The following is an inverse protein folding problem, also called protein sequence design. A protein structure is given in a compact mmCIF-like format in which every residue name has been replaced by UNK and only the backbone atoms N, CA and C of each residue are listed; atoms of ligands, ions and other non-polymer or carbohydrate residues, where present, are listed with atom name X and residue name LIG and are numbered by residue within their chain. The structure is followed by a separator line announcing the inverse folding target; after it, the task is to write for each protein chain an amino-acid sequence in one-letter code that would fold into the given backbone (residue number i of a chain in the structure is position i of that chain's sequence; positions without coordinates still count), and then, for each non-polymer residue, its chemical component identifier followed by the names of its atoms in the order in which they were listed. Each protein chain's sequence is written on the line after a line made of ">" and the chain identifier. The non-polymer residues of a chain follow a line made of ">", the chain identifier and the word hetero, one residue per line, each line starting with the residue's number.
data_IF_982234829494
#
_entry.id   IF_982234829494
#
_cell.length_a   1.000
_cell.length_b   1.000
_cell.length_c   1.000
_cell.angle_alpha   90.00
_cell.angle_beta   90.00
_cell.angle_gamma   90.00
#
_symmetry.space_group_name_H-M   'P 1'
#
loop_
_entity.id
_entity.type
_entity.pdbx_description
1 polymer ?
#
# COMPACT_ATOMS: atom_id res chain seq x y z
N UNK A 1 38.92 -26.45 35.00
CA UNK A 1 37.35 -26.77 33.96
C UNK A 1 37.20 -25.25 34.11
N UNK A 2 37.12 -25.00 33.06
CA UNK A 2 37.12 -23.02 32.47
C UNK A 2 35.73 -23.16 31.97
N UNK A 3 34.77 -22.82 32.41
CA UNK A 3 33.53 -22.84 31.58
C UNK A 3 33.51 -21.55 30.36
N UNK A 4 33.98 -21.96 29.22
CA UNK A 4 33.19 -21.08 28.50
C UNK A 4 32.17 -20.98 27.81
N UNK A 5 31.33 -19.09 28.76
CA UNK A 5 29.94 -19.01 28.41
C UNK A 5 29.81 -18.70 26.89
N UNK A 6 30.00 -19.33 26.24
CA UNK A 6 29.80 -18.74 24.97
C UNK A 6 27.98 -18.12 24.34
N UNK A 7 28.96 -16.56 23.84
CA UNK A 7 28.03 -15.98 22.80
C UNK A 7 26.79 -15.61 23.04
N UNK A 8 25.97 -14.54 23.72
CA UNK A 8 24.61 -13.84 23.37
C UNK A 8 24.19 -14.27 21.98
N UNK A 9 22.67 -14.70 22.57
CA UNK A 9 21.53 -14.45 21.96
C UNK A 9 21.24 -12.89 21.36
N UNK A 10 21.76 -13.21 20.25
CA UNK A 10 21.62 -12.02 19.39
C UNK A 10 20.04 -11.66 19.42
N UNK A 11 18.99 -11.02 20.06
CA UNK A 11 17.64 -11.15 19.95
C UNK A 11 17.78 -10.23 18.39
N UNK A 12 16.95 -11.35 17.12
CA UNK A 12 17.17 -10.14 15.84
C UNK A 12 16.17 -9.19 16.34
N UNK A 13 16.39 -7.67 15.78
CA UNK A 13 15.19 -6.81 15.76
C UNK A 13 14.09 -7.25 15.47
N UNK A 14 12.53 -7.29 16.20
CA UNK A 14 11.12 -7.97 15.71
C UNK A 14 10.80 -6.68 14.41
N UNK A 15 11.00 -7.35 13.18
CA UNK A 15 10.63 -6.36 11.86
C UNK A 15 8.66 -6.12 12.11
N UNK A 16 9.05 -4.83 11.75
CA UNK A 16 7.74 -4.35 11.77
C UNK A 16 7.11 -3.65 10.43
N UNK A 17 6.03 -3.70 10.29
CA UNK A 17 5.00 -3.08 8.89
C UNK A 17 3.96 -2.48 9.22
N UNK A 18 3.21 -1.62 8.69
CA UNK A 18 2.48 -0.86 8.53
C UNK A 18 1.54 -1.28 7.26
N UNK A 19 0.08 -1.42 7.78
CA UNK A 19 -0.84 -1.73 6.33
C UNK A 19 -1.84 -0.55 6.65
N UNK A 20 -1.35 0.08 5.84
CA UNK A 20 -2.73 1.48 5.69
C UNK A 20 -4.17 0.84 4.71
N UNK A 21 -4.97 0.39 4.86
CA UNK A 21 -6.12 0.20 4.59
C UNK A 21 -6.24 -1.47 5.07
N UNK A 22 -5.84 -2.29 6.26
CA UNK A 22 -5.51 -3.12 6.87
C UNK A 22 -6.84 -3.76 7.19
N UNK A 23 -7.98 -3.31 6.77
CA UNK A 23 -9.18 -4.18 6.51
C UNK A 23 -9.73 -4.50 5.48
N UNK A 24 -9.32 -3.96 4.39
CA UNK A 24 -9.89 -4.17 2.76
C UNK A 24 -9.32 -5.54 2.65
N UNK A 25 -10.00 -6.49 1.61
CA UNK A 25 -9.43 -7.28 0.99
C UNK A 25 -7.72 -7.94 0.92
N UNK A 26 -6.98 -6.68 0.31
CA UNK A 26 -5.58 -6.89 0.43
C UNK A 26 -4.49 -6.76 1.39
N UNK A 27 -5.33 -5.69 2.28
CA UNK A 27 -5.09 -5.30 3.91
C UNK A 27 -5.14 -6.42 4.75
N UNK A 28 -6.15 -7.25 4.76
CA UNK A 28 -6.32 -8.50 5.64
C UNK A 28 -5.35 -9.41 5.16
N UNK A 29 -5.13 -9.52 4.20
CA UNK A 29 -4.55 -10.70 3.37
C UNK A 29 -2.76 -10.44 4.11
N UNK A 30 -2.51 -9.26 3.49
CA UNK A 30 -1.12 -8.25 4.02
C UNK A 30 -1.11 -8.49 5.87
N UNK A 31 -1.90 -8.22 6.25
CA UNK A 31 -1.59 -8.40 7.89
C UNK A 31 -1.53 -9.92 8.05
N UNK A 32 -2.76 -10.51 7.78
CA UNK A 32 -1.87 -12.13 7.96
C UNK A 32 -0.98 -12.70 7.74
N UNK A 33 -0.85 -12.37 6.33
CA UNK A 33 0.84 -12.40 5.32
C UNK A 33 2.05 -12.59 6.75
N UNK A 34 1.97 -10.96 6.71
CA UNK A 34 3.32 -10.98 8.00
C UNK A 34 3.20 -11.01 8.78
N UNK A 35 2.12 -11.03 9.62
CA UNK A 35 2.13 -12.68 11.14
C UNK A 35 2.44 -13.65 10.90
N UNK A 36 2.56 -14.21 9.87
CA UNK A 36 2.55 -15.55 10.12
C UNK A 36 4.23 -15.87 9.70
N UNK A 37 4.75 -14.66 9.38
CA UNK A 37 6.22 -14.32 9.29
C UNK A 37 6.42 -14.35 10.43
N UNK A 38 6.45 -13.72 11.43
CA UNK A 38 6.39 -13.13 13.01
C UNK A 38 6.86 -11.74 13.35
N UNK A 39 5.96 -10.89 12.18
CA UNK A 39 6.51 -9.69 11.99
C UNK A 39 5.40 -9.16 13.15
N UNK A 40 5.53 -7.80 13.56
CA UNK A 40 4.99 -6.93 14.40
C UNK A 40 4.17 -5.53 13.07
N UNK A 41 2.95 -6.03 13.13
CA UNK A 41 1.97 -5.11 11.78
C UNK A 41 0.59 -4.17 12.52
N UNK A 42 1.29 -3.25 12.41
CA UNK A 42 0.11 -2.28 12.34
C UNK A 42 -0.88 -1.79 11.42
N UNK A 43 -1.91 -2.15 11.58
CA UNK A 43 -3.55 -1.52 10.59
C UNK A 43 -3.98 -0.79 11.16
N UNK A 44 -3.76 0.09 9.78
CA UNK A 44 -4.61 2.04 9.69
C UNK A 44 -5.44 1.74 9.21
N UNK A 45 -6.96 1.69 9.41
CA UNK A 45 -7.90 1.33 8.80
C UNK A 45 -9.68 2.11 9.39
N UNK A 46 -10.60 2.15 9.10
CA UNK A 46 -11.67 2.61 9.49
C UNK A 46 -12.32 2.02 10.87
N UNK A 47 -11.81 0.62 10.42
CA UNK A 47 -11.92 -0.98 11.64
C UNK A 47 -11.28 -1.47 12.41
N UNK A 48 -10.89 -1.88 13.19
CA UNK A 48 -9.90 -2.87 13.90
C UNK A 48 -10.08 -4.17 12.81
N UNK A 49 -8.68 -4.26 12.58
CA UNK A 49 -8.30 -5.66 12.51
C UNK A 49 -7.83 -6.63 13.39
N UNK A 50 -8.49 -7.36 13.90
CA UNK A 50 -8.20 -8.50 15.42
C UNK A 50 -6.64 -8.99 15.05
N UNK A 51 -6.25 -9.31 13.88
CA UNK A 51 -5.10 -10.51 13.59
C UNK A 51 -3.58 -9.48 13.47
N UNK A 52 -3.86 -8.28 13.35
CA UNK A 52 -3.06 -7.02 13.53
C UNK A 52 -1.86 -7.23 15.18
N UNK A 53 -1.17 -6.62 15.06
CA UNK A 53 -0.14 -7.03 16.59
C UNK A 53 -0.90 -4.97 16.96
N UNK A 54 -1.28 -4.50 16.12
CA UNK A 54 -2.05 -2.88 16.60
C UNK A 54 -2.80 -2.68 15.67
N UNK A 55 -3.57 -1.56 16.37
CA UNK A 55 -4.41 -0.40 15.41
C UNK A 55 -4.39 0.70 15.80
N UNK A 56 -4.76 1.46 14.25
CA UNK A 56 -4.61 3.32 14.30
C UNK A 56 -6.63 2.98 13.80
N UNK A 57 -7.19 3.30 14.23
CA UNK A 57 -8.30 3.83 14.06
C UNK A 57 -8.41 5.07 13.14
N UNK A 58 -9.13 5.26 11.70
CA UNK A 58 -9.11 6.53 11.35
C UNK A 58 -10.61 6.77 11.72
N UNK A 59 -10.40 8.22 11.86
CA UNK A 59 -12.06 8.94 11.98
C UNK A 59 -12.10 9.45 10.60
N UNK A 60 -13.64 8.77 10.23
CA UNK A 60 -14.14 10.08 9.32
C UNK A 60 -15.09 10.93 9.58
N UNK A 61 -14.07 12.03 8.40
CA UNK A 61 -14.15 13.68 8.45
C UNK A 61 -13.53 13.80 7.07
N UNK A 62 -14.14 15.41 6.37
CA UNK A 62 -14.21 15.86 5.56
C UNK A 62 -13.09 16.77 5.36
N UNK A 63 -12.50 16.77 6.25
CA UNK A 63 -11.17 17.09 6.57
C UNK A 63 -10.37 16.83 6.19
N UNK A 64 -9.24 16.84 5.12
CA UNK A 64 -8.24 15.97 4.72
C UNK A 64 -7.16 16.11 6.25
N UNK A 65 -6.60 17.81 6.60
CA UNK A 65 -5.71 18.11 7.30
C UNK A 65 -6.44 17.18 8.56
N UNK A 66 -7.59 17.39 8.83
CA UNK A 66 -7.92 16.76 10.32
C UNK A 66 -7.06 14.79 10.26
N UNK A 67 -7.89 14.30 9.28
CA UNK A 67 -7.58 12.97 9.02
C UNK A 67 -5.97 12.69 9.44
N UNK A 68 -5.49 13.60 8.50
CA UNK A 68 -3.62 13.33 8.53
C UNK A 68 -3.36 13.44 9.82
N UNK A 69 -3.46 14.39 10.43
CA UNK A 69 -2.53 15.00 11.52
C UNK A 69 -3.35 14.37 12.90
N UNK A 70 -4.69 13.47 12.82
CA UNK A 70 -5.01 12.02 13.36
C UNK A 70 -4.50 10.77 13.38
N UNK A 71 -3.94 10.24 12.39
CA UNK A 71 -3.17 9.15 12.13
C UNK A 71 -2.47 9.34 11.78
N UNK A 72 -1.13 10.32 11.90
CA UNK A 72 0.12 10.69 12.09
C UNK A 72 0.20 10.90 13.38
N UNK A 73 -0.48 11.46 14.44
CA UNK A 73 -0.31 11.31 16.12
C UNK A 73 -0.67 10.08 16.46
N UNK A 74 -1.85 8.89 15.89
CA UNK A 74 -2.08 7.49 16.49
C UNK A 74 -0.58 6.96 16.23
N UNK A 75 -0.16 6.52 15.00
CA UNK A 75 0.83 6.39 14.63
C UNK A 75 2.05 6.65 15.56
N UNK A 76 2.72 8.03 15.85
CA UNK A 76 3.65 8.30 16.52
C UNK A 76 3.45 7.45 17.97
N UNK A 77 2.27 7.74 18.63
CA UNK A 77 1.65 7.21 19.98
C UNK A 77 1.78 5.49 19.98
N UNK A 78 1.99 4.80 18.51
CA UNK A 78 2.40 3.42 18.80
C UNK A 78 3.55 2.97 18.49
N UNK A 79 4.33 3.98 17.96
CA UNK A 79 5.51 3.94 17.56
C UNK A 79 6.77 4.12 18.37
N UNK A 80 6.48 5.44 19.27
CA UNK A 80 7.30 6.50 19.46
C UNK A 80 8.51 6.44 18.37
N UNK A 81 9.82 6.21 18.68
CA UNK A 81 10.75 6.56 17.92
C UNK A 81 11.29 5.40 17.26
N UNK A 82 10.82 4.53 17.37
CA UNK A 82 10.50 3.08 16.40
C UNK A 82 10.21 3.46 15.10
N UNK A 83 11.62 2.79 14.17
CA UNK A 83 11.22 2.18 12.97
C UNK A 83 10.46 1.35 12.32
N UNK A 84 10.10 1.23 11.10
CA UNK A 84 9.46 0.29 10.45
C UNK A 84 9.81 -0.05 9.07
N UNK A 85 10.16 -1.42 8.93
CA UNK A 85 10.63 -1.93 7.83
C UNK A 85 10.26 -1.82 6.26
N UNK A 86 8.76 -1.44 6.20
CA UNK A 86 7.99 -1.06 5.41
C UNK A 86 6.28 -0.85 5.56
N UNK A 87 5.45 0.11 4.90
CA UNK A 87 4.47 0.81 4.77
C UNK A 87 3.73 0.63 3.72
N UNK A 88 2.77 -0.12 3.39
CA UNK A 88 1.99 -0.89 2.43
C UNK A 88 0.61 0.13 2.41
N UNK A 89 0.30 0.99 1.68
CA UNK A 89 -0.74 1.99 1.23
C UNK A 89 -1.36 1.14 0.24
N UNK A 90 -2.49 0.26 1.03
CA UNK A 90 -3.58 -0.66 0.03
C UNK A 90 -4.72 -0.18 0.22
N UNK A 91 -5.13 0.83 0.85
CA UNK A 91 -6.16 1.75 1.20
C UNK A 91 -6.64 2.32 -0.53
N UNK A 92 -7.94 2.25 -0.83
CA UNK A 92 -8.43 2.64 -2.02
C UNK A 92 -9.95 2.06 -2.30
N UNK A 93 -10.16 3.09 -3.18
CA UNK A 93 -11.59 1.98 -3.80
C UNK A 93 -11.54 2.53 -5.27
N UNK A 94 -12.72 2.45 -5.52
CA UNK A 94 -13.34 2.46 -7.83
C UNK A 94 -14.22 2.95 -7.62
N UNK A 95 -14.65 3.91 -8.74
CA UNK A 95 -15.97 4.20 -9.04
C UNK A 95 -15.99 4.30 -10.71
N UNK A 96 -16.56 3.51 -11.17
CA UNK A 96 -17.23 4.14 -13.00
C UNK A 96 -18.19 5.46 -12.84
N UNK A 97 -18.00 5.98 -14.04
CA UNK A 97 -18.38 7.21 -14.10
C UNK A 97 -17.75 8.00 -15.34
N UNK A 98 -18.54 8.38 -16.24
CA UNK A 98 -17.72 9.53 -17.33
C UNK A 98 -18.04 10.58 -16.94
N UNK A 99 -17.00 11.92 -18.15
CA UNK A 99 -17.97 13.23 -17.90
C UNK A 99 -19.29 13.56 -17.71
N UNK A 100 -20.19 13.07 -18.21
CA UNK A 100 -21.43 13.40 -18.16
C UNK A 100 -22.27 13.09 -17.13
N UNK A 101 -21.97 11.66 -16.34
CA UNK A 101 -22.37 11.35 -14.84
C UNK A 101 -22.54 12.24 -13.87
N UNK A 102 -24.18 11.80 -13.87
CA UNK A 102 -24.93 13.06 -12.60
C UNK A 102 -23.87 12.95 -10.96
N UNK A 103 -23.26 11.56 -10.90
CA UNK A 103 -22.04 11.26 -10.19
C UNK A 103 -20.47 11.36 -10.02
N UNK A 104 -20.18 12.22 -11.31
CA UNK A 104 -18.75 12.66 -11.50
C UNK A 104 -18.54 13.55 -10.29
N UNK A 105 -19.21 14.22 -9.74
CA UNK A 105 -18.16 15.36 -8.56
C UNK A 105 -18.43 14.22 -7.49
N UNK A 106 -19.56 13.68 -7.01
CA UNK A 106 -19.14 12.90 -5.95
C UNK A 106 -18.28 11.78 -5.75
N UNK A 107 -18.15 11.18 -7.39
CA UNK A 107 -17.09 10.35 -6.94
C UNK A 107 -15.56 10.84 -7.40
N UNK A 108 -14.94 12.21 -7.61
CA UNK A 108 -14.10 12.73 -7.70
C UNK A 108 -13.55 13.33 -6.47
N UNK A 109 -14.55 13.09 -5.44
CA UNK A 109 -14.52 13.83 -4.06
C UNK A 109 -13.91 12.08 -3.71
N UNK A 110 -14.69 11.28 -3.81
CA UNK A 110 -14.60 10.03 -3.24
C UNK A 110 -13.15 9.24 -3.53
N UNK A 111 -13.02 9.50 -4.42
CA UNK A 111 -11.96 8.81 -5.28
C UNK A 111 -10.28 9.35 -4.81
N UNK A 112 -10.62 10.68 -4.58
CA UNK A 112 -9.65 11.78 -3.99
C UNK A 112 -9.06 11.19 -2.66
N UNK A 113 -10.44 11.43 -1.70
CA UNK A 113 -9.72 10.63 -0.43
C UNK A 113 -9.78 9.12 -0.44
N UNK A 114 -10.32 8.25 -1.08
CA UNK A 114 -9.76 6.54 -1.05
C UNK A 114 -8.05 6.43 -1.38
N UNK A 115 -8.20 7.47 -2.44
CA UNK A 115 -6.84 6.69 -3.22
C UNK A 115 -5.26 7.65 -2.99
N UNK A 116 -5.87 9.42 -2.40
CA UNK A 116 -4.88 10.69 -2.63
C UNK A 116 -4.60 10.98 -1.42
N UNK A 117 -5.59 11.00 -0.34
CA UNK A 117 -5.44 11.27 1.34
C UNK A 117 -4.78 10.52 2.11
N UNK A 118 -4.85 8.85 1.35
CA UNK A 118 -4.11 7.92 1.80
C UNK A 118 -2.59 7.72 1.54
N UNK A 119 -2.20 7.57 0.34
CA UNK A 119 -1.41 7.39 0.30
C UNK A 119 -0.51 9.24 0.22
N UNK A 120 -0.77 10.11 0.36
CA UNK A 120 -0.36 10.95 0.72
C UNK A 120 0.01 10.57 2.27
N UNK A 121 -0.46 10.49 3.19
CA UNK A 121 -0.44 10.15 4.63
C UNK A 121 0.39 9.32 4.72
N UNK A 122 0.22 8.30 4.17
CA UNK A 122 1.30 7.23 4.00
C UNK A 122 2.94 7.45 3.62
N UNK A 123 2.57 8.36 2.58
CA UNK A 123 4.09 9.12 2.29
C UNK A 123 4.70 9.96 3.51
N UNK A 124 3.93 10.57 4.02
CA UNK A 124 4.26 11.62 5.28
C UNK A 124 4.59 10.56 6.63
N UNK A 125 3.97 9.87 6.42
CA UNK A 125 4.22 8.79 7.59
C UNK A 125 6.03 7.73 7.20
N UNK A 126 6.07 7.63 5.72
CA UNK A 126 7.51 7.06 5.84
C UNK A 126 9.02 8.38 5.52
N UNK A 127 8.47 9.75 5.51
CA UNK A 127 9.06 10.69 6.22
C UNK A 127 9.57 10.40 7.99
N UNK A 128 8.95 9.93 8.73
CA UNK A 128 9.09 9.49 10.08
C UNK A 128 9.18 8.36 10.46
N UNK A 129 8.56 7.69 10.15
CA UNK A 129 9.04 6.20 10.86
C UNK A 129 9.37 5.45 9.57
N UNK A 130 9.98 4.93 8.43
CA UNK A 130 10.60 4.22 7.93
C UNK A 130 11.73 4.21 7.92
N UNK A 131 11.87 2.85 7.85
CA UNK A 131 13.74 2.79 8.34
C UNK A 131 14.61 3.23 7.27
N UNK A 132 16.14 3.27 6.88
CA UNK A 132 16.90 3.50 6.08
C UNK A 132 16.71 2.27 5.35
N UNK A 133 16.86 2.31 4.08
CA UNK A 133 16.44 1.26 3.08
C UNK A 133 15.21 0.54 3.01
N UNK A 134 14.56 1.32 3.40
CA UNK A 134 12.83 0.44 3.85
C UNK A 134 11.99 1.15 2.59
N UNK A 135 10.76 0.25 2.61
CA UNK A 135 9.85 -0.22 1.60
C UNK A 135 8.97 0.91 1.53
N UNK A 136 8.14 1.78 0.60
CA UNK A 136 7.29 2.19 0.95
C UNK A 136 6.77 1.77 -0.62
N UNK A 137 5.05 1.36 -0.28
CA UNK A 137 4.58 0.77 -1.49
C UNK A 137 2.90 1.66 -1.51
N UNK A 138 2.92 2.34 -2.93
CA UNK A 138 1.60 3.13 -3.01
C UNK A 138 0.53 2.05 -3.93
N UNK A 139 -0.58 2.40 -4.14
CA UNK A 139 -1.86 1.27 -4.44
C UNK A 139 -2.11 2.56 -6.05
N UNK A 140 -1.53 2.17 -6.92
CA UNK A 140 -1.80 2.53 -8.71
C UNK A 140 -3.09 1.40 -9.13
N UNK A 141 -2.94 1.81 -10.48
CA UNK A 141 -3.80 0.96 -10.71
C UNK A 141 -3.35 1.06 -12.74
N UNK A 142 -3.14 -0.31 -13.23
CA UNK A 142 -2.93 -0.29 -14.78
C UNK A 142 -3.78 0.55 -15.92
N UNK A 143 -5.21 1.09 -15.32
CA UNK A 143 -5.98 1.87 -16.64
C UNK A 143 -5.33 3.21 -16.08
N UNK A 144 -4.84 3.91 -15.39
CA UNK A 144 -5.11 5.02 -15.07
C UNK A 144 -3.24 5.01 -15.84
N UNK A 145 -2.53 4.18 -16.67
CA UNK A 145 -1.79 4.34 -17.54
C UNK A 145 -1.91 5.35 -18.65
N UNK A 146 -3.25 5.09 -19.60
CA UNK A 146 -3.91 5.89 -20.53
C UNK A 146 -5.15 6.16 -19.88
N UNK A 147 -6.02 6.84 -21.25
CA UNK A 147 -6.84 7.60 -21.14
C UNK A 147 -8.26 6.85 -20.28
N UNK A 148 -8.74 7.11 -18.97
CA UNK A 148 -10.24 6.55 -18.51
C UNK A 148 -11.36 7.27 -18.89
N UNK A 149 -12.29 7.46 -19.73
CA UNK A 149 -13.21 8.03 -20.32
C UNK A 149 -14.99 7.55 -19.69
N UNK A 150 -14.40 5.87 -19.10
CA UNK A 150 -15.31 5.30 -18.18
C UNK A 150 -15.42 5.59 -16.58
N UNK A 151 -14.08 6.17 -16.61
CA UNK A 151 -13.83 6.37 -15.03
C UNK A 151 -12.75 7.47 -14.45
N UNK A 152 -13.23 8.47 -14.81
CA UNK A 152 -12.54 9.80 -15.14
C UNK A 152 -12.23 10.11 -13.63
N UNK A 153 -13.00 10.02 -12.80
CA UNK A 153 -12.56 10.27 -10.95
C UNK A 153 -11.83 9.27 -10.59
N UNK A 154 -11.74 8.04 -11.16
CA UNK A 154 -10.85 7.05 -10.74
C UNK A 154 -9.32 7.19 -11.39
N UNK A 155 -9.53 7.44 -12.64
CA UNK A 155 -8.20 7.69 -13.24
C UNK A 155 -7.37 8.70 -13.14
N UNK A 156 -7.93 9.99 -12.70
CA UNK A 156 -7.54 11.13 -11.69
C UNK A 156 -6.93 11.06 -10.84
N UNK A 157 -7.38 10.23 -9.63
CA UNK A 157 -6.68 10.07 -8.59
C UNK A 157 -5.22 8.58 -8.55
N UNK A 158 -5.56 7.85 -9.32
CA UNK A 158 -4.48 7.00 -9.29
C UNK A 158 -3.82 7.30 -10.32
N UNK A 159 -4.23 8.63 -11.30
CA UNK A 159 -2.44 9.12 -12.42
C UNK A 159 -1.82 9.83 -11.09
N UNK A 160 -2.52 10.69 -10.04
CA UNK A 160 -1.93 11.59 -9.02
C UNK A 160 -1.03 10.43 -8.15
N UNK A 161 -1.22 9.63 -8.11
CA UNK A 161 -0.67 8.91 -7.22
C UNK A 161 1.12 7.96 -7.77
N UNK A 162 0.65 7.84 -9.09
CA UNK A 162 1.65 7.53 -9.81
C UNK A 162 2.56 8.45 -10.41
N UNK A 163 2.57 10.01 -10.11
CA UNK A 163 3.03 11.12 -10.04
C UNK A 163 3.96 11.16 -8.79
N UNK A 164 3.06 11.02 -7.76
CA UNK A 164 3.85 10.99 -6.49
C UNK A 164 4.85 9.96 -5.80
N UNK A 165 4.67 8.82 -6.89
CA UNK A 165 5.59 7.62 -6.38
C UNK A 165 7.09 7.92 -7.25
N UNK A 166 6.77 8.87 -8.34
CA UNK A 166 7.96 9.24 -9.07
C UNK A 166 8.09 10.27 -8.43
N UNK A 167 8.05 11.56 -8.27
CA UNK A 167 8.22 12.46 -7.22
C UNK A 167 9.10 11.85 -6.01
N UNK A 168 8.77 10.72 -5.18
CA UNK A 168 9.10 10.46 -3.89
C UNK A 168 10.88 9.66 -4.41
N UNK A 169 10.73 9.43 -5.38
CA UNK A 169 12.48 8.71 -5.99
C UNK A 169 13.16 9.98 -6.52
N UNK A 170 12.85 11.33 -6.55
CA UNK A 170 13.93 12.47 -6.66
C UNK A 170 14.22 12.52 -5.64
N UNK A 171 15.72 13.59 -5.88
CA UNK A 171 16.27 14.24 -4.51
C UNK A 171 15.43 14.90 -4.44
N UNK A 172 15.61 14.87 -2.40
CA UNK A 172 15.02 16.28 -1.69
C UNK A 172 13.69 15.34 -1.31
N UNK A 173 13.10 14.86 -1.68
CA UNK A 173 12.11 13.93 -1.72
C UNK A 173 11.43 13.70 -0.19
N UNK A 174 11.99 13.58 1.71
CA UNK A 174 12.18 14.28 2.45
C UNK A 174 12.33 12.54 3.06
N UNK A 175 12.11 11.28 1.91
CA UNK A 175 12.20 9.99 2.21
C UNK A 175 13.79 9.79 2.81
N UNK A 176 13.97 8.67 3.39
CA UNK A 176 15.11 8.22 4.61
C UNK A 176 15.98 7.86 3.16
N UNK A 177 17.34 8.18 3.45
CA UNK A 177 18.37 7.47 2.51
C UNK A 177 18.12 5.92 2.54
N UNK A 178 18.44 5.46 0.98
CA UNK A 178 18.54 4.20 0.24
C UNK A 178 17.08 3.50 0.35
N UNK A 179 16.05 4.17 0.79
CA UNK A 179 14.22 3.60 0.91
C UNK A 179 14.22 3.99 -0.68
N UNK A 180 12.88 3.08 -0.83
CA UNK A 180 12.26 2.74 -1.91
C UNK A 180 10.82 3.18 -1.45
N UNK A 181 10.66 3.87 -3.11
CA UNK A 181 9.11 4.23 -3.14
C UNK A 181 8.57 3.55 -4.03
N UNK A 182 7.58 2.61 -4.52
CA UNK A 182 6.67 2.24 -5.77
C UNK A 182 5.32 2.11 -5.94
N UNK A 183 5.04 2.12 -6.85
CA UNK A 183 3.54 1.66 -6.71
C UNK A 183 3.25 0.20 -7.60
N UNK A 184 2.53 -0.04 -6.99
CA UNK A 184 1.91 -1.45 -7.50
C UNK A 184 0.50 -0.70 -8.10
N UNK A 185 0.66 -1.50 -9.90
CA UNK A 185 -0.51 -1.12 -10.90
C UNK A 185 -1.36 -2.31 -11.33
N UNK A 186 -1.88 -3.10 -10.10
CA UNK A 186 -2.58 -4.03 -10.77
C UNK A 186 -3.94 -3.93 -11.86
N UNK A 187 -4.62 -4.46 -12.69
CA UNK A 187 -5.67 -5.14 -13.19
C UNK A 187 -6.94 -5.31 -12.51
N UNK A 188 -7.64 -6.27 -12.62
CA UNK A 188 -8.37 -6.63 -11.32
C UNK A 188 -7.48 -7.86 -10.19
N UNK A 189 -8.13 -7.27 -9.07
CA UNK A 189 -7.48 -7.92 -8.02
C UNK A 189 -8.69 -8.96 -7.38
N UNK A 190 -8.28 -10.20 -6.93
CA UNK A 190 -9.37 -11.08 -6.82
C UNK A 190 -9.56 -11.10 -5.63
N UNK A 191 -11.06 -10.49 -5.79
CA UNK A 191 -11.31 -10.12 -3.92
C UNK A 191 -12.82 -10.61 -3.95
N UNK A 192 -13.09 -10.79 -2.89
CA UNK A 192 -14.57 -11.62 -2.48
C UNK A 192 -15.27 -10.23 -2.87
N UNK A 193 -15.48 -9.16 -3.10
CA UNK A 193 -16.04 -7.94 -3.47
C UNK A 193 -16.01 -8.46 -5.26
N UNK A 194 -15.21 -8.44 -6.05
CA UNK A 194 -14.99 -8.49 -7.43
C UNK A 194 -15.93 -9.61 -7.43
N UNK A 195 -15.49 -10.86 -7.07
CA UNK A 195 -16.19 -12.00 -7.37
C UNK A 195 -17.68 -12.03 -7.13
N UNK A 196 -18.30 -10.93 -5.94
CA UNK A 196 -19.66 -10.73 -5.82
C UNK A 196 -20.24 -10.09 -7.25
N UNK A 197 -19.39 -8.42 -7.28
CA UNK A 197 -20.12 -7.88 -8.32
C UNK A 197 -20.02 -8.36 -10.01
N UNK A 198 -19.02 -9.30 -10.15
CA UNK A 198 -18.38 -9.67 -11.14
C UNK A 198 -18.46 -11.33 -11.35
N UNK A 199 -19.88 -12.01 -11.28
CA UNK A 199 -19.95 -13.85 -11.02
C UNK A 199 -19.49 -14.67 -11.75
N UNK A 200 -19.70 -13.91 -13.07
CA UNK A 200 -19.91 -14.87 -14.42
C UNK A 200 -17.98 -14.14 -15.42
N UNK A 201 -17.84 -13.11 -14.58
CA UNK A 201 -15.68 -13.07 -15.00
C UNK A 201 -14.95 -14.23 -14.79
N UNK A 202 -13.83 -13.79 -15.99
CA UNK A 202 -12.87 -15.02 -16.26
C UNK A 202 -11.34 -14.61 -14.92
N UNK A 203 -11.71 -15.54 -13.72
CA UNK A 203 -11.32 -15.17 -12.86
C UNK A 203 -9.75 -15.55 -12.81
N UNK A 204 -9.17 -16.47 -14.21
CA UNK A 204 -8.05 -16.70 -14.33
C UNK A 204 -6.92 -15.19 -14.75
N UNK A 205 -7.64 -14.43 -15.29
CA UNK A 205 -6.85 -13.03 -15.23
C UNK A 205 -6.64 -12.27 -14.28
N UNK A 206 -7.70 -12.48 -12.90
CA UNK A 206 -7.47 -11.61 -12.09
C UNK A 206 -6.62 -12.05 -10.88
N UNK A 207 -5.49 -11.29 -10.36
CA UNK A 207 -3.93 -11.63 -9.45
C UNK A 207 -4.49 -11.72 -7.96
N UNK A 208 -4.23 -12.86 -7.91
CA UNK A 208 -4.32 -13.81 -6.54
C UNK A 208 -3.21 -12.36 -5.44
N UNK A 209 -4.34 -12.32 -3.90
CA UNK A 209 -4.05 -11.19 -3.12
C UNK A 209 -2.57 -11.97 -2.79
N UNK A 210 -2.55 -13.32 -2.53
CA UNK A 210 -1.50 -13.77 -2.07
C UNK A 210 -0.26 -13.55 -2.77
N UNK A 211 -0.34 -13.54 -4.23
CA UNK A 211 0.76 -13.18 -5.07
C UNK A 211 1.65 -11.78 -4.95
N UNK A 212 0.42 -10.52 -4.77
CA UNK A 212 0.89 -9.49 -3.89
C UNK A 212 1.39 -9.12 -2.29
N UNK A 213 1.03 -10.34 -1.77
CA UNK A 213 1.92 -10.11 -0.24
C UNK A 213 2.85 -10.80 0.15
N UNK A 214 3.37 -11.50 -1.77
CA UNK A 214 4.64 -12.45 -1.45
C UNK A 214 5.60 -11.08 -2.08
N UNK A 215 5.23 -10.38 -3.57
CA UNK A 215 5.95 -9.58 -3.77
C UNK A 215 6.46 -8.44 -2.70
N UNK A 216 5.50 -7.93 -1.92
CA UNK A 216 6.01 -7.36 -0.76
C UNK A 216 6.72 -7.91 0.15
N UNK A 217 6.50 -8.96 0.33
CA UNK A 217 7.55 -9.76 1.27
C UNK A 217 9.18 -9.50 0.75
N UNK A 218 9.18 -9.61 -0.59
CA UNK A 218 10.18 -10.34 -1.52
C UNK A 218 10.82 -8.77 -1.23
N UNK A 219 10.16 -8.18 -1.47
CA UNK A 219 10.48 -6.50 -2.20
C UNK A 219 11.38 -6.04 -0.84
N UNK A 220 10.46 -6.16 0.45
CA UNK A 220 10.52 -5.86 2.02
C UNK A 220 12.03 -5.94 2.59
N UNK A 221 12.33 -7.86 2.14
CA UNK A 221 13.78 -8.16 2.49
C UNK A 221 14.84 -8.06 1.45
N UNK A 222 14.58 -7.03 0.39
CA UNK A 222 15.08 -6.68 -0.78
C UNK A 222 15.77 -7.69 -2.13
N UNK A 223 14.93 -8.99 -1.94
CA UNK A 223 14.79 -9.99 -2.93
C UNK A 223 14.07 -9.02 -4.39
N UNK A 224 14.63 -9.03 -5.31
CA UNK A 224 13.88 -7.94 -6.69
C UNK A 224 13.55 -7.62 -6.63
N UNK A 225 13.93 -6.53 -5.55
CA UNK A 225 13.14 -5.36 -5.92
C UNK A 225 13.31 -4.22 -6.45
N UNK A 226 12.37 -3.48 -7.27
CA UNK A 226 12.24 -3.17 -8.32
C UNK A 226 13.23 -1.11 -7.94
N UNK A 227 13.54 -0.41 -8.97
CA UNK A 227 14.26 0.91 -8.22
C UNK A 227 13.06 1.32 -7.88
N UNK A 228 13.42 2.84 -7.14
CA UNK A 228 12.64 3.96 -6.31
C UNK A 228 12.10 4.26 -7.76
N UNK A 229 10.82 4.95 -7.32
CA UNK A 229 10.00 5.89 -8.52
C UNK A 229 9.23 4.70 -9.55
N UNK A 230 9.40 3.02 -9.11
CA UNK A 230 8.74 2.37 -10.18
C UNK A 230 7.19 2.14 -10.02
N UNK A 231 6.36 2.49 -11.22
CA UNK A 231 5.25 1.45 -11.51
C UNK A 231 5.09 0.15 -12.13
N UNK A 232 4.76 -0.59 -10.88
CA UNK A 232 4.71 -1.68 -11.59
C UNK A 232 3.65 -2.63 -11.70
N UNK A 233 3.63 -2.95 -13.30
CA UNK A 233 2.02 -3.74 -13.31
C UNK A 233 2.53 -4.82 -13.17
N UNK A 234 1.08 -5.33 -12.57
CA UNK A 234 0.76 -6.82 -11.93
C UNK A 234 -0.25 -6.93 -13.00
N UNK A 235 -0.01 -8.46 -14.55
CA UNK A 235 -0.69 -8.99 -14.94
C UNK A 235 -0.65 -10.62 -14.86
N UNK A 236 -2.23 -10.53 -14.67
CA UNK A 236 -2.43 -11.82 -14.31
C UNK A 236 -2.88 -12.34 -15.68
N UNK A 237 -2.60 -13.81 -16.56
CA UNK A 237 -3.03 -14.12 -17.55
C UNK A 237 -2.70 -15.66 -17.46
N UNK A 238 -3.88 -16.69 -17.73
CA UNK A 238 -3.83 -18.08 -17.66
C UNK A 238 -3.63 -18.19 -15.98
N UNK A 239 -3.57 -17.79 -14.66
CA UNK A 239 -3.49 -17.82 -13.90
C UNK A 239 -2.22 -17.61 -13.17
N UNK A 240 -1.25 -17.12 -14.24
CA UNK A 240 0.03 -16.39 -13.66
C UNK A 240 0.43 -15.03 -13.47
N UNK A 241 0.61 -14.73 -12.74
CA UNK A 241 0.86 -13.32 -12.31
C UNK A 241 2.13 -12.61 -13.15
N UNK A 242 2.27 -11.66 -13.37
CA UNK A 242 3.87 -10.86 -13.95
C UNK A 242 3.84 -9.72 -13.43
N UNK A 243 5.22 -9.40 -12.94
CA UNK A 243 5.10 -7.92 -11.98
C UNK A 243 6.04 -7.16 -13.05
N UNK A 244 5.89 -6.39 -13.75
CA UNK A 244 7.01 -5.34 -14.53
C UNK A 244 6.86 -4.21 -14.40
N UNK A 245 8.54 -3.48 -13.76
CA UNK A 245 8.15 -1.97 -14.13
C UNK A 245 8.20 -1.32 -15.08
N UNK A 246 7.71 -0.47 -15.17
CA UNK A 246 6.99 0.19 -16.45
C UNK A 246 8.13 1.54 -16.37
N UNK A 247 8.39 2.16 -17.44
CA UNK A 247 8.55 3.65 -17.75
C UNK A 247 6.79 4.56 -17.31
N UNK A 248 6.49 5.47 -16.71
CA UNK A 248 5.51 6.00 -16.88
C UNK A 248 5.50 7.19 -18.01
N UNK A 249 4.48 7.04 -19.00
CA UNK A 249 4.98 8.02 -20.10
C UNK A 249 4.92 9.39 -20.07
#
# INVERSE_FOLDING_TARGET
>A
MVIVLNSSLAFSEVKKVIVYGGTGALGLESVRYFRAQNWWVASIAHSVNKEASANVKVKMTESFTEQAKQVTVGVGKLLGDEKVDAIYCVAGGQAEGNAKANSLYKYADLMWKENVWTSTICTHLATKYLREGGLLTLSGAKVALGPTAESVSFGMAKASVHQLTQSLSGPNSGLPPRSVALAILPGTLDTPTNRKIMPNADVSSWTPLNHVTQLFFKWTVGESRPPSGSLVELVTANGRTVATPIKSP
#
